data_IF_695512702977
#
_entry.id   IF_695512702977
#
_cell.length_a   1.000
_cell.length_b   1.000
_cell.length_c   1.000
_cell.angle_alpha   90.00
_cell.angle_beta   90.00
_cell.angle_gamma   90.00
#
_symmetry.space_group_name_H-M   'P 1'
#
loop_
_entity.id
_entity.type
_entity.pdbx_description
1 polymer ?
#
# COMPACT_ATOMS: atom_id res chain seq x y z
N UNK A 1 -5.10 15.08 -3.89
CA UNK A 1 -5.57 13.75 -5.05
C UNK A 1 -6.68 13.17 -5.38
N UNK A 2 -6.94 12.77 -4.17
CA UNK A 2 -8.60 11.90 -3.70
C UNK A 2 -9.40 12.53 -1.63
N UNK A 3 -9.72 13.59 -1.91
CA UNK A 3 -9.87 14.18 -1.01
C UNK A 3 -11.32 13.27 -0.39
N UNK A 4 -11.25 13.39 0.79
CA UNK A 4 -12.25 12.42 1.41
C UNK A 4 -13.62 13.28 1.32
N UNK A 5 -13.83 14.76 0.98
CA UNK A 5 -15.15 14.88 1.10
C UNK A 5 -15.45 15.21 0.06
N UNK A 6 -15.27 14.88 -1.12
CA UNK A 6 -15.54 14.35 -2.89
C UNK A 6 -17.01 13.24 -2.45
N UNK A 7 -17.61 12.62 -2.53
CA UNK A 7 -18.62 11.69 -2.55
C UNK A 7 -18.28 11.26 -4.04
N UNK A 8 -17.34 11.24 -4.96
CA UNK A 8 -17.48 10.56 -6.29
C UNK A 8 -15.97 9.55 -5.78
N UNK A 9 -14.93 9.57 -4.85
CA UNK A 9 -14.51 8.50 -3.87
C UNK A 9 -14.85 7.74 -3.07
N UNK A 10 -16.43 8.26 -2.59
CA UNK A 10 -16.64 7.26 -1.50
C UNK A 10 -16.94 5.29 -1.76
N UNK A 11 -17.06 4.86 -1.26
CA UNK A 11 -16.82 3.23 -1.23
C UNK A 11 -16.03 2.83 -2.70
N UNK A 12 -14.89 3.64 -2.79
CA UNK A 12 -14.37 3.47 -4.30
C UNK A 12 -13.10 2.26 -3.98
N UNK A 13 -12.77 1.54 -4.92
CA UNK A 13 -11.53 0.10 -4.72
C UNK A 13 -10.52 1.38 -4.56
N UNK A 14 -9.50 0.89 -3.41
CA UNK A 14 -8.36 1.43 -3.19
C UNK A 14 -7.72 0.86 -4.61
N UNK A 15 -7.59 0.06 -5.22
CA UNK A 15 -7.11 -0.70 -6.75
C UNK A 15 -7.31 0.63 -7.72
N UNK A 16 -8.18 1.56 -7.70
CA UNK A 16 -8.71 2.06 -8.75
C UNK A 16 -8.17 3.81 -8.34
N UNK A 17 -8.10 3.67 -7.15
CA UNK A 17 -7.12 4.73 -6.63
C UNK A 17 -5.71 4.18 -7.05
N UNK A 18 -5.04 3.47 -6.77
CA UNK A 18 -3.64 3.43 -7.03
C UNK A 18 -3.44 3.36 -8.50
N UNK A 19 -4.24 2.54 -9.51
CA UNK A 19 -4.38 2.98 -10.87
C UNK A 19 -4.05 4.70 -11.07
N UNK A 20 -5.26 5.89 -10.87
CA UNK A 20 -5.22 6.93 -10.80
C UNK A 20 -4.02 7.38 -10.46
N UNK A 21 -3.33 6.80 -8.92
CA UNK A 21 -1.92 7.59 -8.86
C UNK A 21 -0.98 7.69 -9.47
N UNK A 22 -0.69 6.06 -10.43
CA UNK A 22 0.13 5.66 -11.22
C UNK A 22 0.18 6.30 -12.10
N UNK A 23 -1.02 6.70 -12.84
CA UNK A 23 -1.14 7.83 -14.07
C UNK A 23 -0.50 9.39 -13.80
N UNK A 24 -1.06 9.68 -12.78
CA UNK A 24 -0.19 10.95 -11.96
C UNK A 24 1.24 11.06 -11.99
N UNK A 25 1.86 9.77 -11.25
CA UNK A 25 3.53 9.43 -11.24
C UNK A 25 3.79 9.70 -12.17
N UNK A 26 3.47 8.94 -12.97
CA UNK A 26 3.83 8.96 -15.05
C UNK A 26 3.63 10.14 -15.53
N UNK A 27 2.81 10.98 -15.55
CA UNK A 27 2.29 12.29 -15.89
C UNK A 27 3.34 13.36 -15.60
N UNK A 28 4.16 12.91 -14.02
CA UNK A 28 5.33 14.13 -13.63
C UNK A 28 6.80 13.36 -13.95
N UNK A 29 6.64 12.17 -14.95
CA UNK A 29 7.73 11.77 -15.34
C UNK A 29 8.31 10.88 -14.20
N UNK A 30 7.90 10.51 -13.29
CA UNK A 30 8.40 9.67 -12.49
C UNK A 30 8.09 7.88 -12.76
N UNK A 31 8.83 7.21 -12.37
CA UNK A 31 8.66 5.93 -12.52
C UNK A 31 9.18 4.87 -11.37
N UNK A 32 8.14 4.65 -10.70
CA UNK A 32 8.37 3.60 -9.14
C UNK A 32 9.17 2.63 -9.58
N UNK A 33 10.39 1.78 -8.93
CA UNK A 33 10.78 0.61 -9.63
C UNK A 33 11.16 -0.60 -8.29
N UNK A 34 11.04 -0.03 -7.14
CA UNK A 34 10.57 -1.00 -5.93
C UNK A 34 9.83 -0.12 -4.59
N UNK A 35 9.08 -0.97 -4.33
CA UNK A 35 8.47 -0.79 -3.14
C UNK A 35 8.38 -1.12 -1.78
N UNK A 36 8.85 -1.23 -0.82
CA UNK A 36 8.92 -1.88 0.45
C UNK A 36 7.95 -1.59 1.09
N UNK A 37 6.96 -2.66 1.79
CA UNK A 37 5.82 -2.16 2.94
C UNK A 37 5.93 -3.20 3.92
N UNK A 38 5.48 -2.65 5.29
CA UNK A 38 5.44 -3.83 6.30
C UNK A 38 4.01 -3.01 7.03
N UNK A 39 3.42 -4.03 7.11
CA UNK A 39 1.94 -4.36 7.80
C UNK A 39 2.13 -4.77 9.50
N UNK A 40 1.78 -3.82 10.02
CA UNK A 40 2.13 -3.92 11.61
C UNK A 40 0.43 -4.17 11.72
N UNK A 41 0.38 -5.55 12.19
CA UNK A 41 -0.83 -6.26 12.88
C UNK A 41 -0.77 -7.07 14.04
N UNK A 42 -1.27 -6.97 14.54
CA UNK A 42 -1.50 -7.84 16.10
C UNK A 42 -2.01 -9.19 15.47
N UNK A 43 -3.43 -9.23 15.11
CA UNK A 43 -3.94 -9.95 14.18
C UNK A 43 -4.43 -9.83 12.96
N UNK A 44 -5.22 -10.20 12.16
CA UNK A 44 -5.05 -11.64 11.96
C UNK A 44 -3.36 -11.59 11.83
N UNK A 45 -3.10 -13.17 11.40
CA UNK A 45 -1.42 -13.72 10.64
C UNK A 45 -1.68 -13.05 9.15
N UNK A 46 -0.40 -11.76 8.59
CA UNK A 46 -1.08 -11.54 7.45
C UNK A 46 -0.14 -12.64 6.34
N UNK A 47 0.58 -13.19 7.30
CA UNK A 47 1.41 -14.37 6.12
C UNK A 47 0.71 -15.20 5.12
N UNK A 48 -0.35 -15.50 5.51
CA UNK A 48 -1.53 -16.37 4.26
C UNK A 48 -1.81 -15.25 3.18
N UNK A 49 -1.97 -14.26 3.46
CA UNK A 49 -2.13 -13.22 2.22
C UNK A 49 -1.60 -11.92 1.56
N UNK A 50 -0.41 -12.39 1.91
CA UNK A 50 0.83 -11.40 1.89
C UNK A 50 1.23 -12.04 -0.01
N UNK A 51 1.14 -13.27 -0.32
CA UNK A 51 1.23 -13.95 -1.61
C UNK A 51 0.15 -12.98 -2.52
N UNK A 52 -0.80 -12.95 -2.47
CA UNK A 52 -2.17 -12.34 -2.58
C UNK A 52 -1.80 -11.01 -3.60
N UNK A 53 -1.73 -10.12 -2.19
CA UNK A 53 -1.68 -8.93 -2.26
C UNK A 53 -0.03 -8.16 -3.49
N UNK A 54 1.14 -8.84 -2.98
CA UNK A 54 2.02 -8.95 -4.14
C UNK A 54 1.24 -9.46 -5.57
N UNK A 55 0.58 -10.27 -5.99
CA UNK A 55 -0.12 -10.37 -7.34
C UNK A 55 -0.32 -9.31 -7.79
N UNK A 56 -1.92 -8.90 -6.84
CA UNK A 56 -2.10 -7.59 -6.53
C UNK A 56 -1.64 -6.45 -7.58
N UNK A 57 -0.72 -5.97 -6.37
CA UNK A 57 0.16 -5.00 -7.08
C UNK A 57 1.12 -5.02 -8.45
N UNK A 58 1.46 -6.41 -8.31
CA UNK A 58 2.23 -6.69 -9.70
C UNK A 58 1.31 -6.95 -10.66
N UNK A 59 0.09 -6.68 -11.02
CA UNK A 59 -0.86 -6.51 -11.77
C UNK A 59 -1.29 -5.00 -12.59
N UNK A 60 -0.05 -4.13 -11.25
CA UNK A 60 -0.03 -2.49 -11.93
C UNK A 60 1.39 -1.88 -12.26
N UNK A 61 2.02 -3.65 -12.23
CA UNK A 61 3.78 -3.22 -12.97
C UNK A 61 4.25 -2.81 -11.32
N UNK A 62 3.82 -3.20 -10.30
CA UNK A 62 4.89 -2.42 -9.09
C UNK A 62 5.78 -3.79 -8.63
N UNK A 63 6.71 -3.70 -8.58
CA UNK A 63 7.46 -4.89 -7.53
C UNK A 63 7.74 -4.15 -6.56
N UNK A 64 6.94 -5.32 -5.72
CA UNK A 64 6.73 -5.26 -4.18
C UNK A 64 6.79 -5.69 -3.09
N UNK A 65 7.73 -5.88 -2.07
CA UNK A 65 8.13 -6.50 -0.65
C UNK A 65 7.13 -6.21 0.21
N UNK A 66 6.19 -7.01 0.75
CA UNK A 66 5.54 -7.30 1.81
C UNK A 66 5.97 -7.72 2.91
N UNK A 67 6.25 -7.17 4.16
CA UNK A 67 6.82 -7.92 5.10
C UNK A 67 5.37 -7.57 6.10
N UNK A 68 5.33 -8.32 7.04
CA UNK A 68 4.00 -8.02 8.20
C UNK A 68 5.07 -8.27 9.75
N UNK A 69 4.70 -7.62 10.63
CA UNK A 69 4.92 -7.48 12.10
C UNK A 69 3.71 -7.25 12.93
N UNK A 70 3.71 -8.32 13.94
CA UNK A 70 3.13 -8.15 15.31
C UNK A 70 3.52 -6.47 15.99
N UNK A 71 3.13 -5.99 17.14
CA UNK A 71 3.53 -4.90 17.68
C UNK A 71 3.91 -5.00 18.92
N UNK A 72 3.69 -6.43 19.48
CA UNK A 72 4.32 -7.15 21.19
C UNK A 72 3.84 -7.11 21.88
N UNK A 73 1.99 -6.60 21.46
CA UNK A 73 0.98 -6.39 22.60
C UNK A 73 1.35 -4.86 23.06
N UNK A 74 1.98 -3.68 22.53
CA UNK A 74 2.11 -2.40 22.79
C UNK A 74 1.14 -1.71 22.22
N UNK A 75 0.73 -0.96 22.46
CA UNK A 75 0.27 0.23 21.87
C UNK A 75 -1.34 0.09 21.17
N UNK A 76 -1.62 0.89 20.55
CA UNK A 76 -2.89 0.80 19.49
C UNK A 76 -3.37 -0.41 18.42
N UNK A 77 -1.78 -0.79 18.10
CA UNK A 77 -1.88 -2.10 17.18
C UNK A 77 -1.92 -3.38 17.97
N UNK A 78 -1.03 -3.39 19.24
CA UNK A 78 -0.56 -4.67 20.17
C UNK A 78 -1.89 -5.18 20.92
N UNK A 79 -2.96 -4.22 21.09
CA UNK A 79 -4.28 -3.95 21.64
C UNK A 79 -5.25 -4.28 20.53
N UNK A 80 -4.81 -5.01 19.25
CA UNK A 80 -6.00 -4.68 18.17
C UNK A 80 -6.66 -4.20 18.07
N UNK A 81 -6.64 -2.48 17.98
CA UNK A 81 -7.93 -1.69 17.80
C UNK A 81 -7.11 -0.83 16.57
N UNK A 82 -6.21 -1.88 15.98
CA UNK A 82 -6.17 -1.09 14.13
C UNK A 82 -4.92 -1.72 14.05
N UNK A 83 -4.96 -1.24 12.59
CA UNK A 83 -3.55 -2.17 11.85
C UNK A 83 -2.92 -0.53 11.24
N UNK A 84 -1.47 -0.94 10.80
CA UNK A 84 -0.76 0.51 10.75
C UNK A 84 -0.03 -0.28 9.37
N UNK A 85 0.04 0.78 7.99
CA UNK A 85 0.75 0.09 6.90
C UNK A 85 2.20 1.39 6.85
N UNK A 86 3.18 1.17 6.86
CA UNK A 86 4.31 1.60 6.17
C UNK A 86 4.52 1.31 4.86
N UNK A 87 4.78 2.36 3.81
CA UNK A 87 5.38 1.86 2.60
C UNK A 87 6.77 2.98 1.98
N UNK A 88 7.73 2.61 1.91
CA UNK A 88 8.81 3.30 0.94
C UNK A 88 8.69 2.74 -0.22
N UNK A 89 8.99 3.96 -1.38
CA UNK A 89 8.94 3.52 -2.73
C UNK A 89 10.50 4.50 -3.00
N UNK A 90 11.06 3.69 -3.75
CA UNK A 90 12.44 3.65 -4.70
C UNK A 90 11.73 4.25 -5.85
N UNK A 91 12.08 5.11 -6.62
CA UNK A 91 11.61 5.64 -7.90
C UNK A 91 12.40 6.81 -8.98
N UNK A 92 12.73 6.48 -10.08
CA UNK A 92 13.49 7.18 -10.88
C UNK A 92 12.57 8.12 -11.41
N UNK A 93 13.71 9.59 -12.23
CA UNK A 93 12.86 10.43 -12.94
C UNK A 93 13.04 9.96 -14.47
N UNK A 94 12.18 9.64 -15.39
CA UNK A 94 12.46 9.45 -17.31
C UNK A 94 12.63 10.83 -17.60
N UNK A 95 13.58 11.04 -18.15
CA UNK A 95 14.19 12.34 -18.59
C UNK A 95 12.89 12.33 -20.40
#
# INVERSE_FOLDING_TARGET
>A
YFPDTDPSYKDISSMVLLEKTLEIVKSNKIKPLWVDCIIFAEKPKMSPYIPKMRENLQKFGLNVSIKAKTNEGMGFIGRQEGIAVQAICLSSMIL
#
